data_IF_340381433536
#
_entry.id   IF_340381433536
#
_cell.length_a   1.000
_cell.length_b   1.000
_cell.length_c   1.000
_cell.angle_alpha   90.00
_cell.angle_beta   90.00
_cell.angle_gamma   90.00
#
_symmetry.space_group_name_H-M   'P 1'
#
loop_
_entity.id
_entity.type
_entity.pdbx_description
1 polymer ?
#
# COMPACT_ATOMS: atom_id res chain seq x y z
N UNK A 1 -3.51 -13.92 -18.04
CA UNK A 1 -2.91 -12.43 -17.03
C UNK A 1 -4.09 -11.89 -17.15
N UNK A 2 -4.92 -11.21 -17.83
CA UNK A 2 -5.75 -10.72 -18.08
C UNK A 2 -7.19 -11.56 -17.43
N UNK A 3 -7.49 -12.63 -17.67
CA UNK A 3 -8.88 -13.82 -16.90
C UNK A 3 -8.19 -13.52 -15.28
N UNK A 4 -7.06 -14.12 -15.21
CA UNK A 4 -7.05 -14.18 -13.71
C UNK A 4 -7.17 -12.71 -12.64
N UNK A 5 -6.91 -11.67 -13.41
CA UNK A 5 -7.30 -10.29 -13.07
C UNK A 5 -8.77 -9.85 -12.90
N UNK A 6 -9.55 -10.47 -13.83
CA UNK A 6 -10.71 -10.36 -13.61
C UNK A 6 -11.83 -11.58 -12.79
N UNK A 7 -11.05 -12.69 -12.52
CA UNK A 7 -11.62 -13.24 -11.90
C UNK A 7 -11.62 -12.47 -10.06
N UNK A 8 -10.11 -11.73 -9.70
CA UNK A 8 -9.84 -11.34 -8.80
C UNK A 8 -10.80 -10.15 -8.64
N UNK A 9 -10.66 -9.18 -9.92
CA UNK A 9 -12.07 -8.23 -9.98
C UNK A 9 -13.06 -8.54 -9.35
N UNK A 10 -14.11 -9.60 -9.88
CA UNK A 10 -15.69 -10.29 -9.73
C UNK A 10 -15.85 -10.29 -8.01
N UNK A 11 -14.24 -11.16 -7.55
CA UNK A 11 -14.21 -11.38 -6.57
C UNK A 11 -14.15 -10.39 -5.21
N UNK A 12 -13.14 -9.14 -5.41
CA UNK A 12 -13.52 -8.10 -4.98
C UNK A 12 -14.51 -7.31 -4.90
N UNK A 13 -14.66 -6.71 -6.31
CA UNK A 13 -16.68 -6.20 -6.73
C UNK A 13 -18.06 -7.21 -5.90
N UNK A 14 -17.79 -8.39 -6.03
CA UNK A 14 -18.77 -9.31 -5.01
C UNK A 14 -18.47 -9.38 -3.42
N UNK A 15 -17.19 -8.71 -2.56
CA UNK A 15 -17.10 -8.77 -1.61
C UNK A 15 -17.63 -7.04 -1.07
N UNK A 16 -17.21 -5.84 -1.87
CA UNK A 16 -17.60 -4.61 -1.98
C UNK A 16 -19.29 -4.64 -2.19
N UNK A 17 -19.53 -4.86 -3.17
CA UNK A 17 -21.25 -5.01 -2.80
C UNK A 17 -21.99 -5.88 -1.33
N UNK A 18 -21.31 -7.03 -1.27
CA UNK A 18 -21.82 -7.55 0.00
C UNK A 18 -21.49 -6.28 1.63
N UNK A 19 -20.55 -5.74 1.55
CA UNK A 19 -20.03 -5.02 2.84
C UNK A 19 -21.06 -3.59 2.04
N UNK A 20 -21.31 -3.27 1.18
CA UNK A 20 -22.51 -1.89 0.80
C UNK A 20 -23.94 -2.24 0.95
N UNK A 21 -24.35 -3.58 0.54
CA UNK A 21 -25.67 -4.10 0.92
C UNK A 21 -25.90 -4.07 2.29
N UNK A 22 -24.80 -4.48 3.18
CA UNK A 22 -24.87 -4.88 4.35
C UNK A 22 -25.00 -3.40 5.33
N UNK A 23 -23.90 -2.05 4.70
CA UNK A 23 -24.02 -0.88 5.38
C UNK A 23 -24.76 0.19 4.49
N UNK A 24 -25.64 0.31 3.62
CA UNK A 24 -26.16 1.21 2.77
C UNK A 24 -25.58 2.12 2.80
N UNK A 25 -24.01 2.30 2.84
CA UNK A 25 -22.99 3.22 2.83
C UNK A 25 -21.95 2.85 1.76
N UNK A 26 -21.84 3.57 1.03
CA UNK A 26 -20.38 3.18 0.00
C UNK A 26 -19.24 3.22 0.51
N UNK A 27 -19.07 4.57 1.10
CA UNK A 27 -17.86 5.35 1.59
C UNK A 27 -17.07 4.28 2.72
N UNK A 28 -18.01 4.05 3.88
CA UNK A 28 -17.87 2.49 4.57
C UNK A 28 -17.92 1.51 4.28
N UNK A 29 -18.40 1.33 3.15
CA UNK A 29 -18.00 -0.79 2.38
C UNK A 29 -16.55 0.14 2.02
N UNK A 30 -16.39 0.58 1.58
CA UNK A 30 -14.87 0.87 0.65
C UNK A 30 -13.76 0.47 1.95
N UNK A 31 -14.22 1.39 3.46
CA UNK A 31 -13.08 1.38 4.67
C UNK A 31 -13.06 -0.16 4.80
N UNK A 32 -14.53 -0.55 4.98
CA UNK A 32 -14.26 -1.88 5.82
C UNK A 32 -13.88 -2.86 4.48
N UNK A 33 -13.74 -2.89 3.02
CA UNK A 33 -13.27 -3.55 2.42
C UNK A 33 -12.13 -3.45 2.68
N UNK A 34 -11.43 -2.59 2.86
CA UNK A 34 -9.74 -1.98 2.92
C UNK A 34 -9.57 -2.88 3.96
N UNK A 35 -10.12 -2.63 5.42
CA UNK A 35 -9.70 -3.33 6.77
C UNK A 35 -9.48 -4.69 6.14
N UNK A 36 -10.49 -5.36 5.79
CA UNK A 36 -10.57 -6.81 5.38
C UNK A 36 -9.52 -7.17 5.15
N UNK A 37 -9.41 -6.52 3.55
CA UNK A 37 -8.44 -7.09 2.77
C UNK A 37 -6.96 -7.20 3.44
N UNK A 38 -6.75 -5.97 4.57
CA UNK A 38 -5.32 -5.59 5.31
C UNK A 38 -5.60 -6.73 6.07
N UNK A 39 -6.01 -7.21 6.80
CA UNK A 39 -6.67 -8.20 8.32
C UNK A 39 -5.87 -9.33 6.98
N UNK A 40 -6.47 -9.92 6.14
CA UNK A 40 -6.29 -11.13 5.05
C UNK A 40 -4.70 -11.20 4.66
N UNK A 41 -4.37 -9.88 4.53
CA UNK A 41 -2.85 -9.31 4.34
C UNK A 41 -1.82 -9.33 4.86
N UNK A 42 -2.32 -9.48 6.28
CA UNK A 42 -1.43 -9.35 7.62
C UNK A 42 -0.02 -9.98 7.84
N UNK A 43 -0.39 -11.50 7.29
CA UNK A 43 0.97 -12.76 7.49
C UNK A 43 2.03 -12.12 6.23
N UNK A 44 1.24 -12.06 5.19
CA UNK A 44 2.25 -11.46 3.78
C UNK A 44 2.65 -10.41 4.44
N UNK A 45 2.32 -9.39 4.58
CA UNK A 45 2.80 -8.21 5.40
C UNK A 45 4.20 -8.59 6.31
N UNK A 46 3.78 -9.30 7.56
CA UNK A 46 4.98 -9.81 8.28
C UNK A 46 5.81 -10.40 8.18
N UNK A 47 5.78 -11.04 7.13
CA UNK A 47 6.99 -11.97 6.24
C UNK A 47 7.81 -10.43 5.75
N UNK A 48 7.29 -10.08 5.20
CA UNK A 48 7.87 -8.57 4.22
C UNK A 48 8.45 -8.11 5.33
N UNK A 49 7.95 -7.12 5.69
CA UNK A 49 8.75 -6.52 6.96
C UNK A 49 9.74 -7.39 7.71
N UNK A 50 10.02 -8.61 7.85
CA UNK A 50 10.96 -9.23 8.17
C UNK A 50 12.08 -9.32 7.28
N UNK A 51 11.71 -9.63 6.39
CA UNK A 51 12.85 -9.61 4.79
C UNK A 51 13.52 -8.12 4.82
N UNK A 52 12.65 -6.90 4.62
CA UNK A 52 13.09 -6.20 4.72
C UNK A 52 14.46 -5.39 6.05
N UNK A 53 13.84 -5.80 7.23
CA UNK A 53 14.75 -5.52 8.17
C UNK A 53 16.15 -6.53 8.29
N UNK A 54 16.40 -7.43 7.62
CA UNK A 54 16.81 -8.42 7.05
C UNK A 54 18.13 -7.85 6.09
N UNK A 55 17.37 -7.46 5.63
CA UNK A 55 17.99 -6.45 4.51
C UNK A 55 18.71 -4.97 4.27
N UNK A 56 18.05 -4.46 5.24
CA UNK A 56 18.53 -3.33 6.27
C UNK A 56 19.71 -3.77 7.00
N UNK A 57 19.74 -4.41 7.74
CA UNK A 57 20.99 -5.11 8.64
C UNK A 57 22.28 -4.76 8.06
N UNK A 58 22.18 -5.84 6.23
CA UNK A 58 23.07 -5.93 5.81
C UNK A 58 23.41 -4.47 4.86
N UNK A 59 22.76 -3.83 5.15
CA UNK A 59 22.87 -2.29 4.69
C UNK A 59 24.96 -1.62 4.79
N UNK A 60 25.53 -1.39 6.08
CA UNK A 60 26.54 -1.08 6.20
C UNK A 60 27.49 -2.44 5.64
N UNK A 61 27.59 -3.17 5.47
CA UNK A 61 28.51 -4.62 5.01
C UNK A 61 28.32 -3.97 3.74
N UNK A 62 27.37 -3.92 2.91
CA UNK A 62 27.27 -3.74 1.16
C UNK A 62 27.66 -2.32 1.11
N UNK A 63 27.74 -1.24 1.86
CA UNK A 63 28.35 -0.09 1.40
C UNK A 63 29.66 -0.30 1.75
N UNK A 64 30.55 -0.72 2.43
CA UNK A 64 31.87 -1.55 2.35
C UNK A 64 32.18 -2.25 1.23
N UNK A 65 31.59 -2.52 1.14
CA UNK A 65 31.88 -3.34 -0.25
C UNK A 65 31.54 -2.66 -1.80
N UNK A 66 30.69 -1.57 -2.11
CA UNK A 66 30.64 -0.39 -2.66
C UNK A 66 31.82 0.37 -2.69
N UNK A 67 32.27 0.52 -1.58
CA UNK A 67 33.60 1.54 -1.81
C UNK A 67 34.96 0.53 -2.11
N UNK A 68 34.94 -0.55 -1.81
CA UNK A 68 36.10 -1.07 -2.02
C UNK A 68 36.44 -1.63 -3.60
N UNK A 69 35.14 -1.96 -4.49
CA UNK A 69 34.81 -2.65 -5.47
C UNK A 69 34.34 -1.67 -6.32
N UNK A 70 34.75 0.15 -6.11
CA UNK A 70 33.55 1.27 -6.70
C UNK A 70 34.63 0.94 -8.22
N UNK A 71 35.59 0.56 -8.22
CA UNK A 71 36.26 0.23 -9.74
C UNK A 71 35.95 -0.71 -10.58
N UNK A 72 35.55 -1.85 -9.96
CA UNK A 72 35.11 -3.39 -10.52
C UNK A 72 33.90 -4.01 -10.26
N UNK A 73 32.85 -3.47 -11.25
CA UNK A 73 31.64 -3.64 -11.01
C UNK A 73 31.40 -5.48 -11.02
N UNK A 74 31.83 -5.93 -11.64
CA UNK A 74 31.57 -7.52 -11.70
C UNK A 74 32.15 -8.46 -10.17
N UNK A 75 33.27 -7.52 -10.16
CA UNK A 75 33.67 -8.01 -8.44
C UNK A 75 32.75 -7.41 -7.39
N UNK A 76 31.99 -6.18 -7.44
CA UNK A 76 31.31 -5.75 -6.72
C UNK A 76 30.11 -7.31 -6.41
N UNK A 77 29.64 -7.48 -7.92
CA UNK A 77 28.60 -7.96 -8.02
C UNK A 77 28.57 -9.88 -7.72
N UNK A 78 29.67 -9.68 -8.17
CA UNK A 78 29.98 -11.67 -7.02
C UNK A 78 30.16 -11.14 -5.40
N UNK A 79 30.88 -10.68 -5.22
CA UNK A 79 30.93 -10.24 -3.18
C UNK A 79 29.57 -9.45 -2.85
N UNK A 80 28.80 -8.98 -3.24
CA UNK A 80 27.29 -8.94 -3.13
C UNK A 80 26.44 -10.04 -2.93
N UNK A 81 26.72 -10.59 -4.66
CA UNK A 81 25.90 -12.28 -4.21
C UNK A 81 26.37 -13.35 -3.48
N UNK A 82 27.69 -13.45 -2.89
CA UNK A 82 28.04 -13.99 -1.74
C UNK A 82 27.33 -13.75 -0.41
N UNK A 83 27.50 -12.21 -0.18
CA UNK A 83 26.87 -11.68 1.26
C UNK A 83 25.54 -12.49 1.24
N UNK A 84 24.58 -12.24 0.03
CA UNK A 84 23.22 -12.35 0.31
C UNK A 84 23.07 -14.09 0.54
N UNK A 85 24.11 -14.51 -0.01
CA UNK A 85 23.74 -16.31 0.10
C UNK A 85 24.51 -16.63 1.36
N UNK A 86 25.59 -15.85 2.14
CA UNK A 86 25.90 -16.69 3.65
C UNK A 86 24.89 -15.98 4.24
N UNK A 87 23.86 -15.00 4.22
CA UNK A 87 23.34 -14.58 5.25
C UNK A 87 21.82 -14.83 4.98
N UNK A 88 22.13 -15.64 3.93
CA UNK A 88 20.34 -16.60 3.79
C UNK A 88 19.24 -15.47 2.93
N UNK A 89 19.66 -14.15 2.82
CA UNK A 89 19.06 -12.22 3.15
C UNK A 89 18.29 -13.32 1.22
N UNK A 90 17.06 -13.33 0.92
CA UNK A 90 16.63 -12.96 -0.47
C UNK A 90 16.68 -11.21 -0.61
N UNK A 91 17.45 -10.66 -1.78
CA UNK A 91 17.25 -9.51 -2.43
C UNK A 91 15.95 -8.77 -2.89
N UNK A 92 14.93 -9.96 -3.51
CA UNK A 92 13.89 -9.95 -4.19
C UNK A 92 12.32 -9.78 -3.43
N UNK A 93 12.77 -10.28 -1.74
CA UNK A 93 11.88 -10.39 -0.57
C UNK A 93 10.71 -8.99 -0.50
N UNK A 94 11.74 -7.86 -0.41
CA UNK A 94 11.36 -6.24 -0.61
C UNK A 94 10.07 -6.37 -1.68
N UNK A 95 10.60 -6.51 -3.52
CA UNK A 95 9.51 -5.93 -4.34
C UNK A 95 8.41 -7.87 -4.73
N UNK A 96 8.46 -8.54 -3.87
CA UNK A 96 7.72 -9.45 -4.21
C UNK A 96 6.50 -8.90 -3.60
N UNK A 97 6.00 -7.89 -3.07
CA UNK A 97 4.98 -7.27 -2.22
C UNK A 97 4.42 -6.20 -3.55
N UNK A 98 5.52 -5.73 -3.69
CA UNK A 98 4.73 -5.21 -4.98
C UNK A 98 4.09 -5.74 -6.55
N UNK A 99 4.80 -6.96 -6.62
CA UNK A 99 3.87 -8.15 -7.27
C UNK A 99 2.38 -8.40 -6.70
N UNK A 100 2.22 -8.39 -5.39
CA UNK A 100 0.90 -8.60 -5.18
C UNK A 100 0.01 -7.78 -4.93
N UNK A 101 0.70 -6.92 -5.01
CA UNK A 101 0.27 -5.55 -4.33
C UNK A 101 -0.26 -4.87 -5.88
N UNK A 102 0.05 -4.98 -7.25
CA UNK A 102 -0.56 -4.81 -8.38
C UNK A 102 -2.09 -5.27 -8.67
N UNK A 103 -2.30 -6.54 -8.69
CA UNK A 103 -3.01 -7.19 -8.89
C UNK A 103 -4.06 -6.79 -8.24
N UNK A 104 -3.73 -6.37 -6.86
CA UNK A 104 -5.09 -6.00 -5.63
C UNK A 104 -5.36 -4.62 -6.31
N UNK A 105 -4.62 -3.63 -6.03
CA UNK A 105 -4.96 -2.34 -6.39
C UNK A 105 -5.03 -2.39 -8.39
N UNK A 106 -5.01 -3.18 -9.24
CA UNK A 106 -5.66 -3.25 -10.68
C UNK A 106 -7.29 -3.84 -10.41
N UNK A 107 -7.53 -5.07 -9.40
CA UNK A 107 -8.64 -5.42 -9.30
C UNK A 107 -9.59 -4.76 -8.44
N UNK A 108 -9.05 -3.98 -7.55
CA UNK A 108 -9.93 -2.71 -6.40
C UNK A 108 -10.40 -1.75 -7.46
N UNK A 109 -9.09 -1.23 -8.63
CA UNK A 109 -9.66 0.07 -9.63
C UNK A 109 -10.86 -0.33 -10.20
N UNK A 110 -11.10 -1.98 -11.01
CA UNK A 110 -12.10 -1.95 -11.89
C UNK A 110 -13.27 -2.59 -11.14
N UNK A 111 -12.90 -2.95 -9.76
CA UNK A 111 -14.47 -3.31 -8.83
C UNK A 111 -14.84 -1.78 -8.70
N UNK A 112 -14.27 -0.48 -8.33
CA UNK A 112 -15.16 0.89 -8.33
C UNK A 112 -15.23 1.40 -9.62
N UNK A 113 -14.34 1.36 -10.73
CA UNK A 113 -14.63 2.14 -12.13
C UNK A 113 -16.25 1.05 -12.66
N UNK A 114 -16.05 0.31 -12.69
CA UNK A 114 -16.98 -0.97 -13.76
C UNK A 114 -17.88 -1.81 -12.80
N UNK A 115 -18.86 -0.92 -12.22
CA UNK A 115 -19.38 -1.60 -11.24
C UNK A 115 -20.92 -2.37 -11.91
N UNK A 116 -20.98 -2.19 -12.85
CA UNK A 116 -21.86 -3.22 -13.70
C UNK A 116 -21.23 -4.02 -14.10
N UNK A 117 -19.90 -4.27 -14.32
CA UNK A 117 -19.31 -5.53 -14.94
C UNK A 117 -18.77 -6.46 -13.82
N UNK A 118 -18.17 -5.73 -12.54
CA UNK A 118 -17.82 -6.50 -10.89
C UNK A 118 -18.44 -6.61 -9.85
N UNK A 119 -19.41 -5.43 -9.65
CA UNK A 119 -20.39 -5.74 -8.44
C UNK A 119 -22.18 -5.88 -8.85
N UNK A 120 -22.54 -5.63 -9.89
CA UNK A 120 -24.19 -6.03 -10.18
C UNK A 120 -24.27 -6.64 -11.76
N UNK A 121 -23.42 -7.65 -12.21
CA UNK A 121 -23.54 -8.17 -13.14
C UNK A 121 -24.74 -8.65 -13.65
N UNK A 122 -25.77 -9.06 -13.35
CA UNK A 122 -27.48 -9.01 -13.44
C UNK A 122 -28.03 -8.03 -13.82
N UNK A 123 -27.70 -6.93 -13.66
CA UNK A 123 -28.20 -5.71 -14.25
C UNK A 123 -28.17 -5.16 -15.72
N UNK A 124 -26.39 -5.84 -15.94
CA UNK A 124 -26.31 -6.10 -17.38
C UNK A 124 -27.30 -6.56 -18.38
N UNK A 125 -27.85 -5.46 -19.32
CA UNK A 125 -28.82 -5.78 -20.57
C UNK A 125 -28.28 -4.89 -21.85
N UNK A 126 -29.01 -4.77 -22.67
CA UNK A 126 -28.56 -3.95 -23.92
C UNK A 126 -29.11 -2.38 -24.11
N UNK A 127 -30.33 -2.12 -22.85
CA UNK A 127 -30.66 -1.20 -22.76
C UNK A 127 -29.30 -0.14 -21.75
N UNK A 128 -29.21 -1.38 -20.95
CA UNK A 128 -27.96 -0.71 -19.96
C UNK A 128 -27.14 -0.46 -20.56
N UNK A 129 -26.51 -1.07 -21.49
CA UNK A 129 -25.33 -0.93 -22.28
C UNK A 129 -25.19 0.13 -23.11
N UNK A 130 -26.71 0.52 -23.58
CA UNK A 130 -26.58 1.86 -24.27
C UNK A 130 -26.79 2.75 -23.47
N UNK A 131 -27.27 2.69 -22.41
CA UNK A 131 -27.26 3.83 -21.50
C UNK A 131 -25.39 4.36 -20.93
N UNK A 132 -24.99 3.33 -20.64
CA UNK A 132 -23.38 3.46 -20.33
C UNK A 132 -22.81 3.91 -21.19
N UNK A 133 -23.25 3.63 -22.66
CA UNK A 133 -22.47 4.54 -23.73
C UNK A 133 -22.76 5.88 -24.17
N UNK A 134 -23.29 6.29 -23.24
CA UNK A 134 -24.06 8.02 -23.29
C UNK A 134 -22.77 8.65 -22.59
N UNK A 135 -22.24 7.68 -21.99
CA UNK A 135 -21.22 8.33 -20.94
C UNK A 135 -19.42 7.92 -21.62
N UNK A 136 -19.47 7.30 -22.82
CA UNK A 136 -18.20 6.98 -23.44
C UNK A 136 -16.95 8.08 -23.17
N UNK A 137 -17.27 9.06 -23.43
CA UNK A 137 -16.31 10.53 -22.87
C UNK A 137 -15.51 10.54 -21.18
N UNK A 138 -16.65 9.53 -20.47
CA UNK A 138 -15.68 9.56 -19.43
C UNK A 138 -14.40 7.87 -19.13
N UNK A 139 -14.66 7.29 -20.73
CA UNK A 139 -13.95 6.07 -20.67
C UNK A 139 -13.35 4.89 -19.47
N UNK A 140 -12.72 4.73 -19.00
CA UNK A 140 -12.74 3.53 -17.90
C UNK A 140 -14.34 3.58 -17.18
N UNK A 141 -14.75 5.04 -16.70
CA UNK A 141 -15.37 5.34 -15.56
C UNK A 141 -16.83 5.81 -16.23
N UNK A 142 -17.39 5.09 -17.24
CA UNK A 142 -18.69 4.88 -17.86
C UNK A 142 -19.49 4.49 -17.31
N UNK A 143 -19.80 3.56 -17.07
CA UNK A 143 -20.30 2.56 -15.73
C UNK A 143 -20.34 3.44 -14.24
N UNK A 144 -19.26 3.27 -13.51
CA UNK A 144 -19.97 4.00 -12.41
C UNK A 144 -20.91 5.82 -12.82
N UNK A 145 -20.33 6.60 -13.85
CA UNK A 145 -21.00 7.79 -14.10
C UNK A 145 -22.08 7.40 -14.63
N UNK A 146 -22.78 6.62 -15.16
CA UNK A 146 -23.71 5.58 -14.99
C UNK A 146 -24.79 5.16 -13.62
N UNK A 147 -24.42 4.88 -13.11
CA UNK A 147 -24.48 4.13 -11.63
C UNK A 147 -24.77 5.56 -10.69
N UNK A 148 -23.93 6.52 -10.97
CA UNK A 148 -24.02 8.02 -9.96
C UNK A 148 -24.96 8.50 -10.40
N UNK A 149 -25.77 8.57 -11.75
CA UNK A 149 -26.53 9.56 -12.39
C UNK A 149 -27.88 8.98 -12.47
N UNK A 150 -27.76 7.39 -12.97
CA UNK A 150 -29.14 6.98 -13.49
C UNK A 150 -29.56 6.12 -12.65
N UNK A 151 -28.38 5.37 -11.83
CA UNK A 151 -28.70 4.18 -10.78
C UNK A 151 -28.53 4.24 -9.16
N UNK A 152 -28.94 5.27 -8.83
CA UNK A 152 -28.79 5.88 -7.52
C UNK A 152 -29.89 5.25 -6.28
N UNK A 153 -30.74 4.49 -7.03
CA UNK A 153 -31.45 3.44 -6.55
C UNK A 153 -30.72 1.90 -5.94
N UNK A 154 -29.65 2.02 -6.69
CA UNK A 154 -28.60 0.56 -6.39
C UNK A 154 -27.23 0.67 -6.01
N UNK A 155 -26.35 2.17 -6.21
CA UNK A 155 -25.42 2.74 -5.41
C UNK A 155 -25.71 4.50 -5.11
N UNK A 156 -26.27 4.07 -3.99
CA UNK A 156 -25.62 6.16 -2.94
C UNK A 156 -23.95 6.33 -2.81
N UNK A 157 -23.12 6.69 -3.48
CA UNK A 157 -22.04 7.08 -3.76
C UNK A 157 -21.85 8.25 -2.76
N UNK A 158 -22.82 8.66 -2.00
CA UNK A 158 -22.56 9.64 -1.22
C UNK A 158 -21.98 9.36 0.39
N UNK A 159 -20.75 10.42 0.82
CA UNK A 159 -20.38 10.36 1.50
C UNK A 159 -19.73 11.09 2.63
N UNK A 160 -20.42 11.68 3.71
CA UNK A 160 -19.50 12.85 4.10
C UNK A 160 -20.11 14.43 3.41
N UNK A 161 -20.84 14.28 2.82
CA UNK A 161 -21.36 15.55 1.47
C UNK A 161 -20.50 15.46 0.75
N UNK A 162 -20.15 14.24 0.27
CA UNK A 162 -18.92 14.32 -0.83
C UNK A 162 -19.19 13.24 -1.68
N UNK A 163 -19.65 13.21 -3.07
CA UNK A 163 -19.64 12.03 -3.95
C UNK A 163 -18.59 10.90 -4.67
N UNK A 164 -18.58 10.38 -3.61
CA UNK A 164 -17.28 9.10 -4.04
C UNK A 164 -17.53 8.64 -5.60
N UNK A 165 -17.98 8.74 -6.34
CA UNK A 165 -18.19 8.15 -7.86
C UNK A 165 -17.85 9.18 -8.53
N UNK A 166 -17.45 10.29 -8.35
CA UNK A 166 -17.10 11.93 -9.52
C UNK A 166 -15.84 12.08 -8.97
N UNK A 167 -15.06 12.17 -10.24
CA UNK A 167 -13.59 12.87 -10.08
C UNK A 167 -13.44 14.36 -9.46
N UNK A 168 -12.63 14.28 -8.17
CA UNK A 168 -12.71 15.65 -8.06
C UNK A 168 -12.54 17.06 -8.39
N UNK A 169 -12.86 17.75 -8.37
CA UNK A 169 -13.53 18.82 -9.61
C UNK A 169 -12.30 20.44 -9.02
N UNK A 170 -11.50 21.04 -9.76
CA UNK A 170 -10.76 21.93 -8.76
C UNK A 170 -11.91 23.69 -8.67
N UNK A 171 -12.92 23.31 -9.47
CA UNK A 171 -13.65 24.41 -8.36
C UNK A 171 -14.36 24.29 -7.13
N UNK A 172 -14.29 22.69 -6.90
CA UNK A 172 -15.19 22.45 -5.91
C UNK A 172 -14.11 21.87 -5.00
N UNK A 173 -13.15 23.14 -3.96
CA UNK A 173 -12.64 22.75 -2.90
C UNK A 173 -12.94 21.72 -1.96
N UNK A 174 -14.09 21.20 -1.43
CA UNK A 174 -14.47 19.90 -0.63
C UNK A 174 -14.16 18.88 -1.22
N UNK A 175 -14.05 18.19 -2.63
CA UNK A 175 -13.38 17.09 -3.56
C UNK A 175 -11.72 17.36 -3.23
N UNK A 176 -10.90 18.24 -2.96
CA UNK A 176 -9.82 18.15 -2.31
C UNK A 176 -9.34 17.53 -1.39
N UNK A 177 -10.35 17.20 -0.24
CA UNK A 177 -10.16 16.98 1.02
C UNK A 177 -9.51 15.24 0.82
N UNK A 178 -9.93 14.70 0.22
CA UNK A 178 -9.74 13.17 -0.24
C UNK A 178 -8.24 13.24 -0.56
N UNK A 179 -8.03 13.98 -1.97
CA UNK A 179 -6.51 13.95 -2.61
C UNK A 179 -5.35 14.54 -1.77
N UNK A 180 -5.61 14.99 -0.95
CA UNK A 180 -4.70 16.00 0.21
C UNK A 180 -4.79 14.73 1.67
N UNK A 181 -5.51 14.47 2.13
CA UNK A 181 -5.29 13.76 2.57
C UNK A 181 -4.32 12.25 2.52
N UNK A 182 -4.69 11.56 1.60
CA UNK A 182 -3.89 10.36 0.44
C UNK A 182 -2.33 11.34 0.27
N UNK A 183 -2.23 12.13 -0.11
CA UNK A 183 -1.06 12.62 -0.09
C UNK A 183 -0.19 12.56 1.44
N UNK A 184 -0.70 13.66 2.09
CA UNK A 184 -0.95 13.29 3.68
C UNK A 184 -0.29 12.35 4.62
N UNK A 185 -1.00 11.51 4.21
CA UNK A 185 -1.07 9.74 4.81
C UNK A 185 0.31 9.43 3.70
N UNK A 186 0.61 9.32 2.91
CA UNK A 186 1.94 8.95 1.85
C UNK A 186 2.74 8.97 2.10
N UNK A 187 2.97 10.50 2.63
CA UNK A 187 3.99 11.77 3.40
C UNK A 187 4.62 10.68 4.44
N UNK A 188 3.80 10.30 5.53
CA UNK A 188 3.68 9.98 7.08
C UNK A 188 4.53 8.73 7.02
N UNK A 189 3.52 7.55 6.39
CA UNK A 189 4.35 6.51 5.74
C UNK A 189 5.88 6.42 5.29
N UNK A 190 6.21 7.44 4.43
CA UNK A 190 7.22 7.73 3.91
C UNK A 190 8.47 8.03 4.88
N UNK A 191 7.95 8.76 5.57
CA UNK A 191 8.68 9.74 6.69
C UNK A 191 9.04 8.69 8.08
N UNK A 192 8.33 7.31 8.20
CA UNK A 192 8.32 6.58 9.27
C UNK A 192 9.33 5.38 8.70
N UNK A 193 8.90 5.26 7.52
CA UNK A 193 10.01 3.94 7.00
C UNK A 193 11.28 4.84 6.97
N UNK A 194 11.67 5.57 6.62
CA UNK A 194 12.46 6.34 6.67
C UNK A 194 13.57 6.48 8.29
N UNK A 195 12.65 6.81 9.25
CA UNK A 195 13.12 6.87 10.15
C UNK A 195 13.56 5.28 10.76
N UNK A 196 12.57 4.54 10.50
CA UNK A 196 13.65 3.13 10.64
C UNK A 196 14.46 2.76 9.77
N UNK A 197 14.65 2.92 9.11
CA UNK A 197 15.84 2.84 7.98
C UNK A 197 17.27 2.96 8.64
N UNK A 198 17.20 4.71 9.17
CA UNK A 198 17.73 5.12 10.08
C UNK A 198 18.19 4.79 10.96
N UNK A 199 17.39 4.10 12.04
CA UNK A 199 17.20 3.54 13.35
C UNK A 199 18.19 2.13 13.12
N UNK A 200 18.56 1.44 11.64
CA UNK A 200 18.85 -0.13 11.48
C UNK A 200 20.55 -0.02 11.06
N UNK A 201 20.52 1.70 11.08
CA UNK A 201 22.15 2.18 10.69
C UNK A 201 22.60 1.83 8.85
N UNK A 202 21.49 2.11 8.12
CA UNK A 202 20.75 2.22 6.83
C UNK A 202 21.32 3.91 6.11
N UNK A 203 22.16 3.88 6.41
CA UNK A 203 22.43 5.34 6.61
C UNK A 203 23.74 5.74 5.05
N UNK A 204 23.79 5.25 3.86
CA UNK A 204 24.30 5.80 2.87
C UNK A 204 24.04 6.90 2.41
N UNK A 205 24.63 7.92 1.78
CA UNK A 205 24.14 9.66 1.60
C UNK A 205 23.74 9.03 0.07
N UNK A 206 24.16 8.24 -1.14
CA UNK A 206 23.18 8.19 -2.11
C UNK A 206 21.89 6.84 -1.63
N UNK A 207 21.94 6.39 -0.68
CA UNK A 207 20.57 5.74 0.30
C UNK A 207 19.40 6.74 0.50
N UNK A 208 20.25 7.72 1.27
CA UNK A 208 19.40 8.87 1.93
C UNK A 208 18.85 9.59 0.80
N UNK A 209 19.91 10.14 -0.67
CA UNK A 209 19.45 11.05 -1.59
C UNK A 209 17.70 10.41 -1.71
N UNK A 210 18.02 9.53 -2.56
CA UNK A 210 17.00 8.72 -3.07
C UNK A 210 15.97 8.38 -2.01
N UNK A 211 16.14 8.05 -0.59
CA UNK A 211 14.97 7.88 0.11
C UNK A 211 14.09 9.11 0.62
N UNK A 212 14.94 10.26 0.25
CA UNK A 212 14.61 11.69 0.47
C UNK A 212 13.77 12.02 -0.87
N UNK A 213 14.82 12.16 -2.34
CA UNK A 213 13.42 12.31 -3.29
C UNK A 213 12.06 11.46 -3.12
N UNK A 214 12.64 9.94 -3.02
CA UNK A 214 10.95 9.12 -2.82
C UNK A 214 9.97 9.82 -1.68
N UNK A 215 10.43 10.26 -0.54
CA UNK A 215 9.71 10.95 0.39
C UNK A 215 8.84 12.40 -0.10
N UNK A 216 9.53 13.04 -0.70
CA UNK A 216 8.54 13.99 -1.51
C UNK A 216 8.47 13.51 -2.55
N UNK A 217 8.78 13.11 -3.69
CA UNK A 217 8.07 12.46 -5.20
C UNK A 217 6.38 12.18 -5.13
N UNK A 218 6.79 10.70 -4.31
CA UNK A 218 5.91 10.18 -4.07
C UNK A 218 4.10 10.50 -3.64
N UNK A 219 4.37 10.89 -2.74
CA UNK A 219 3.12 11.81 -2.12
C UNK A 219 2.69 12.83 -3.08
N UNK A 220 3.40 13.86 -4.27
CA UNK A 220 2.79 14.44 -4.62
C UNK A 220 2.69 13.85 -6.21
N UNK A 221 2.87 12.94 -6.59
CA UNK A 221 2.67 11.63 -7.24
C UNK A 221 1.08 11.11 -7.32
N UNK A 222 0.86 10.90 -5.64
CA UNK A 222 -0.48 10.36 -4.98
C UNK A 222 -1.23 11.73 -5.13
N UNK A 223 -1.18 12.47 -4.97
CA UNK A 223 -1.68 13.62 -5.12
C UNK A 223 -2.62 14.75 -6.24
N UNK A 224 -1.44 14.36 -7.41
CA UNK A 224 -1.44 14.33 -9.06
C UNK A 224 -3.07 13.45 -9.24
N UNK A 225 -2.55 11.94 -8.90
CA UNK A 225 -3.01 10.88 -9.52
C UNK A 225 -4.72 10.78 -8.86
N UNK A 226 -4.80 10.83 -7.76
CA UNK A 226 -6.09 11.08 -7.08
C UNK A 226 -6.86 12.23 -7.38
N UNK A 227 -6.28 13.44 -8.24
CA UNK A 227 -7.43 13.95 -8.82
C UNK A 227 -7.60 13.65 -9.73
N UNK A 228 -7.03 12.71 -10.75
CA UNK A 228 -7.54 11.90 -12.13
C UNK A 228 -8.51 10.84 -12.04
N UNK A 229 -8.60 10.20 -10.68
CA UNK A 229 -9.70 9.14 -10.56
C UNK A 229 -11.00 9.52 -9.88
N UNK A 230 -12.23 9.09 -9.66
CA UNK A 230 -13.10 8.97 -8.67
C UNK A 230 -12.67 8.97 -7.08
N UNK A 231 -13.18 9.92 -6.38
CA UNK A 231 -12.82 9.98 -4.81
C UNK A 231 -13.15 8.85 -4.01
N UNK A 232 -14.01 8.37 -4.25
CA UNK A 232 -14.31 6.49 -3.91
C UNK A 232 -12.73 5.36 -3.94
N UNK A 233 -11.86 6.33 -5.04
CA UNK A 233 -10.23 5.06 -5.31
C UNK A 233 -9.42 5.45 -4.10
N UNK A 234 -9.40 7.44 -4.09
CA UNK A 234 -8.87 7.97 -3.55
C UNK A 234 -8.85 7.78 -1.97
N UNK A 235 -10.32 7.68 -1.84
CA UNK A 235 -10.73 7.27 -0.23
C UNK A 235 -10.48 5.75 0.15
N UNK A 236 -9.72 4.84 -0.52
CA UNK A 236 -9.80 3.43 -0.79
C UNK A 236 -7.71 3.68 -0.38
N UNK A 237 -7.03 4.35 -1.44
CA UNK A 237 -6.04 4.57 -1.18
C UNK A 237 -5.77 5.20 0.19
N UNK A 238 -6.12 6.50 0.68
CA UNK A 238 -6.09 6.87 2.19
C UNK A 238 -5.82 5.59 3.02
N UNK A 239 -7.22 5.31 2.87
CA UNK A 239 -7.47 4.31 4.26
C UNK A 239 -6.64 3.04 4.16
N UNK A 240 -6.25 2.24 2.71
CA UNK A 240 -4.96 1.32 2.56
C UNK A 240 -3.85 2.44 3.25
N UNK A 241 -3.21 2.94 3.03
CA UNK A 241 -2.04 3.93 3.61
C UNK A 241 -2.21 3.85 4.81
N UNK A 242 -3.25 4.50 5.64
CA UNK A 242 -3.25 4.79 6.87
C UNK A 242 -3.27 3.53 7.87
N UNK A 243 -4.01 2.76 7.37
CA UNK A 243 -4.33 1.14 7.75
C UNK A 243 -2.56 0.66 7.89
N UNK A 244 -1.77 0.50 6.77
CA UNK A 244 -0.66 0.44 6.63
C UNK A 244 0.41 0.91 7.26
N UNK A 245 -0.02 2.31 7.69
CA UNK A 245 1.10 3.43 9.13
C UNK A 245 0.75 2.28 10.10
N UNK A 246 -0.37 2.10 10.79
CA UNK A 246 -0.91 1.45 12.00
C UNK A 246 -0.60 -0.03 12.26
N UNK A 247 -0.65 -0.77 10.96
CA UNK A 247 0.18 -2.36 11.08
C UNK A 247 1.54 -1.90 11.47
N UNK A 248 2.55 -1.23 10.49
CA UNK A 248 3.85 -1.07 10.33
C UNK A 248 4.08 -0.59 12.00
N UNK A 249 3.64 0.34 12.68
CA UNK A 249 3.98 1.29 13.85
C UNK A 249 3.88 -0.23 14.63
N UNK A 250 2.97 -1.18 14.87
CA UNK A 250 2.48 -2.00 15.61
C UNK A 250 3.68 -2.98 15.80
N UNK A 251 3.95 -3.47 13.88
CA UNK A 251 5.37 -4.48 14.22
C UNK A 251 6.55 -4.04 14.61
N UNK A 252 6.43 -2.79 13.65
CA UNK A 252 7.81 -2.30 14.83
C UNK A 252 7.92 -2.60 15.88
N UNK A 253 6.92 -1.64 16.92
CA UNK A 253 6.89 -2.29 18.34
C UNK A 253 7.14 -3.62 18.93
N UNK A 254 6.27 -4.54 18.03
CA UNK A 254 6.56 -6.37 18.47
C UNK A 254 7.59 -6.38 18.12
N UNK A 255 8.24 -6.51 16.38
CA UNK A 255 9.90 -6.85 16.56
C UNK A 255 10.83 -6.23 16.93
N UNK A 256 10.70 -5.00 17.53
CA UNK A 256 12.24 -4.27 18.11
C UNK A 256 12.01 -4.20 19.23
N UNK A 257 10.32 -4.07 20.27
CA UNK A 257 10.64 -3.85 21.63
C UNK A 257 10.82 -5.83 22.39
N UNK A 258 10.65 -6.88 21.47
CA UNK A 258 11.26 -8.31 21.39
C UNK A 258 12.66 -8.30 21.89
N UNK A 259 13.49 -7.26 20.97
CA UNK A 259 14.95 -7.76 20.81
C UNK A 259 15.45 -6.87 22.03
N UNK A 260 14.95 -5.42 22.60
CA UNK A 260 15.37 -4.64 23.21
C UNK A 260 15.65 -5.58 24.37
N UNK A 261 14.52 -6.36 24.72
CA UNK A 261 13.82 -6.72 26.32
C UNK A 261 14.99 -8.12 26.21
N UNK A 262 15.39 -8.63 25.07
CA UNK A 262 16.16 -9.76 24.86
C UNK A 262 18.45 -9.56 25.57
N UNK A 263 18.15 -8.66 24.71
CA UNK A 263 19.70 -7.26 25.05
C UNK A 263 20.05 -7.34 26.51
N UNK A 264 18.90 -6.47 27.09
CA UNK A 264 18.73 -6.34 28.33
C UNK A 264 18.84 -7.77 29.28
N UNK A 265 17.87 -8.33 29.50
CA UNK A 265 18.55 -9.77 29.86
C UNK A 265 19.14 -10.47 29.76
N UNK A 266 20.04 -10.37 28.55
CA UNK A 266 21.40 -11.11 29.07
C UNK A 266 22.56 -10.18 29.14
N UNK A 267 22.57 -8.99 29.27
CA UNK A 267 23.41 -8.10 30.05
C UNK A 267 22.99 -8.34 31.73
N UNK A 268 21.72 -8.40 32.21
CA UNK A 268 21.61 -8.82 33.36
C UNK A 268 22.08 -10.10 34.25
N UNK A 269 22.15 -11.11 32.68
CA UNK A 269 22.43 -12.46 33.48
C UNK A 269 24.20 -12.64 33.33
N UNK A 270 24.71 -11.52 32.17
CA UNK A 270 25.94 -11.91 32.37
C UNK A 270 27.05 -11.09 33.56
N UNK A 271 26.04 -9.94 34.09
CA UNK A 271 26.89 -9.50 35.09
C UNK A 271 26.25 -9.42 36.83
N UNK A 272 26.03 -10.68 36.76
CA UNK A 272 25.54 -11.27 38.23
C UNK A 272 26.34 -12.65 38.48
N UNK A 273 27.35 -13.03 37.41
CA UNK A 273 28.38 -13.75 37.34
C UNK A 273 29.89 -13.94 37.99
N UNK A 274 30.15 -12.63 37.93
CA UNK A 274 31.67 -12.09 38.23
C UNK A 274 31.28 -11.89 39.90
N UNK A 275 30.40 -11.97 40.71
CA UNK A 275 30.35 -11.43 42.41
C UNK A 275 30.66 -12.67 43.40
N UNK A 276 31.13 -13.54 42.56
CA UNK A 276 31.26 -14.83 43.45
C UNK A 276 32.50 -15.58 43.60
N UNK A 277 33.50 -14.97 43.02
CA UNK A 277 34.92 -15.38 43.74
C UNK A 277 35.71 -14.25 43.97
N UNK A 278 35.73 -14.38 45.65
CA UNK A 278 36.41 -13.01 46.09
C UNK A 278 36.38 -14.06 47.91
#
# INVERSE_FOLDING_TARGET
>A
MVVIMDAIARAMGWILRSLYEATTNYGLAIILFTVFIKLVTIPLTLKQQRSMKETQEIQPILEKLQKKYQNNQEKLALEMQKLYEERKINPFGGCLLLLIQIPLIYSMFFAIAQPVKFMYPEIKNAAVEQSIEQYADKGTYKELYYMVNERKDIINTGFLGLDLGKVPDFSDWTTWIIPLLSGVATYMSSYISRLQSRKNGASNEQTESMQRYMMVMMPLMIVWISFKVPLGMGLYWFVNTFVSILLQLWVTQKIYGGVKNKETRLLNKGGSSDGKNG
#
